data_IF_827097987832
#
_entry.id   IF_827097987832
#
_cell.length_a   1.000
_cell.length_b   1.000
_cell.length_c   1.000
_cell.angle_alpha   90.00
_cell.angle_beta   90.00
_cell.angle_gamma   90.00
#
_symmetry.space_group_name_H-M   'P 1'
#
loop_
_entity.id
_entity.type
_entity.pdbx_description
1 polymer ?
#
# COMPACT_ATOMS: atom_id res chain seq x y z
N UNK A 1 -23.65 19.55 -16.57
CA UNK A 1 -22.66 18.71 -16.14
C UNK A 1 -21.62 18.87 -16.11
N UNK A 2 -20.88 19.52 -15.14
CA UNK A 2 -19.47 20.01 -14.98
C UNK A 2 -17.85 19.30 -15.70
N UNK A 3 -16.90 19.65 -15.67
CA UNK A 3 -15.85 19.04 -16.63
C UNK A 3 -15.48 17.96 -15.66
N UNK A 4 -15.40 17.86 -14.56
CA UNK A 4 -15.04 16.66 -13.65
C UNK A 4 -15.92 15.82 -13.89
N UNK A 5 -17.75 15.79 -14.10
CA UNK A 5 -18.68 14.85 -14.34
C UNK A 5 -18.44 13.88 -15.79
N UNK A 6 -18.18 15.20 -17.11
CA UNK A 6 -18.05 14.38 -18.06
C UNK A 6 -16.45 13.77 -18.47
N UNK A 7 -15.75 13.51 -17.75
CA UNK A 7 -14.30 12.75 -17.63
C UNK A 7 -14.73 11.79 -16.83
N UNK A 8 -15.49 11.54 -15.93
CA UNK A 8 -15.65 10.71 -14.94
C UNK A 8 -16.51 9.93 -16.12
N UNK A 9 -17.78 10.16 -16.64
CA UNK A 9 -18.27 9.49 -17.23
C UNK A 9 -17.73 8.71 -18.94
N UNK A 10 -16.33 9.30 -19.37
CA UNK A 10 -15.40 8.99 -20.71
C UNK A 10 -14.89 7.71 -19.70
N UNK A 11 -14.00 7.79 -18.50
CA UNK A 11 -12.96 7.35 -17.74
C UNK A 11 -14.19 6.06 -17.03
N UNK A 12 -15.28 5.71 -16.83
CA UNK A 12 -15.81 4.50 -16.44
C UNK A 12 -16.40 3.86 -17.67
N UNK A 13 -16.77 4.62 -18.78
CA UNK A 13 -17.41 3.94 -20.21
C UNK A 13 -15.67 3.44 -20.89
N UNK A 14 -14.63 3.56 -20.94
CA UNK A 14 -13.08 3.34 -20.65
C UNK A 14 -13.05 2.06 -20.42
N UNK A 15 -13.31 2.21 -19.00
CA UNK A 15 -12.64 1.33 -17.77
C UNK A 15 -13.47 0.16 -17.20
N UNK A 16 -14.78 0.20 -17.51
CA UNK A 16 -16.25 -0.67 -17.03
C UNK A 16 -15.60 -2.00 -16.44
N UNK A 17 -14.41 -2.39 -16.91
CA UNK A 17 -14.31 -3.91 -16.55
C UNK A 17 -12.74 -3.48 -15.31
N UNK A 18 -13.12 -2.54 -14.72
CA UNK A 18 -11.59 -1.99 -13.78
C UNK A 18 -12.43 -1.56 -12.41
N UNK A 19 -13.39 -1.86 -11.45
CA UNK A 19 -13.95 -1.21 -10.38
C UNK A 19 -13.02 -0.76 -9.54
N UNK A 20 -11.69 -0.62 -9.23
CA UNK A 20 -10.71 -0.27 -8.64
C UNK A 20 -10.58 0.66 -9.00
N UNK A 21 -9.84 0.99 -10.19
CA UNK A 21 -9.28 1.59 -11.09
C UNK A 21 -10.64 2.78 -10.86
N UNK A 22 -11.92 2.59 -11.25
CA UNK A 22 -12.92 3.69 -11.24
C UNK A 22 -13.38 4.32 -9.95
N UNK A 23 -13.40 3.65 -8.50
CA UNK A 23 -13.57 3.63 -7.43
C UNK A 23 -12.25 4.92 -7.02
N UNK A 24 -10.86 4.62 -7.46
CA UNK A 24 -9.91 5.58 -7.32
C UNK A 24 -9.98 6.71 -7.79
N UNK A 25 -9.90 6.90 -9.26
CA UNK A 25 -10.29 8.02 -10.34
C UNK A 25 -11.60 9.16 -9.58
N UNK A 26 -12.71 8.03 -9.27
CA UNK A 26 -13.59 8.95 -8.32
C UNK A 26 -14.00 9.65 -7.65
N UNK A 27 -12.86 8.85 -6.45
CA UNK A 27 -12.33 9.60 -4.96
C UNK A 27 -11.47 10.74 -5.67
N UNK A 28 -10.42 10.24 -6.20
CA UNK A 28 -9.56 12.05 -6.41
C UNK A 28 -10.30 13.07 -7.00
N UNK A 29 -10.93 12.79 -7.94
CA UNK A 29 -11.39 13.70 -8.68
C UNK A 29 -12.36 14.15 -8.35
N UNK A 30 -13.88 13.82 -7.64
CA UNK A 30 -14.20 14.26 -6.83
C UNK A 30 -13.79 15.56 -5.52
N UNK A 31 -12.71 14.84 -5.09
CA UNK A 31 -11.77 15.75 -3.94
C UNK A 31 -11.00 17.16 -4.71
N UNK A 32 -10.80 17.11 -6.19
CA UNK A 32 -9.86 18.13 -6.73
C UNK A 32 -11.16 19.17 -7.41
N UNK A 33 -12.74 18.22 -7.20
CA UNK A 33 -13.68 19.40 -7.74
C UNK A 33 -13.53 20.78 -7.50
N UNK A 34 -13.22 21.28 -6.54
CA UNK A 34 -13.34 22.34 -6.24
C UNK A 34 -12.02 23.44 -6.58
N UNK A 35 -11.37 22.64 -6.81
CA UNK A 35 -10.09 23.48 -7.29
C UNK A 35 -10.04 23.35 -8.77
N UNK A 36 -10.57 22.52 -9.51
CA UNK A 36 -10.73 21.72 -10.65
C UNK A 36 -12.19 23.35 -11.40
N UNK A 37 -13.37 23.55 -10.94
CA UNK A 37 -14.00 24.54 -10.94
C UNK A 37 -13.89 25.90 -11.04
N UNK A 38 -12.71 26.09 -9.87
CA UNK A 38 -12.36 27.54 -9.79
C UNK A 38 -11.20 27.79 -10.89
N UNK A 39 -11.09 27.40 -11.64
CA UNK A 39 -9.99 27.47 -12.88
C UNK A 39 -10.40 26.16 -13.92
N UNK A 40 -11.75 25.76 -14.32
CA UNK A 40 -12.60 25.25 -15.50
C UNK A 40 -11.44 25.43 -16.80
N UNK A 41 -11.48 26.47 -17.16
CA UNK A 41 -11.34 26.87 -18.74
C UNK A 41 -9.86 26.24 -18.84
N UNK A 42 -9.05 26.98 -17.80
CA UNK A 42 -7.63 26.22 -17.90
C UNK A 42 -7.51 24.67 -17.97
N UNK A 43 -7.88 24.51 -16.89
CA UNK A 43 -7.86 22.94 -17.26
C UNK A 43 -8.20 22.19 -18.37
N UNK A 44 -9.29 22.40 -18.67
CA UNK A 44 -10.09 22.42 -19.93
C UNK A 44 -9.61 22.36 -21.36
N UNK A 45 -9.08 23.28 -21.61
CA UNK A 45 -8.43 23.92 -22.16
C UNK A 45 -6.68 22.93 -22.60
N UNK A 46 -6.26 22.35 -21.57
CA UNK A 46 -5.17 21.83 -21.54
C UNK A 46 -5.52 20.04 -21.19
N UNK A 47 -6.65 19.93 -21.72
CA UNK A 47 -7.22 18.52 -21.15
C UNK A 47 -6.43 17.79 -20.01
N UNK A 48 -6.33 18.66 -18.77
CA UNK A 48 -5.34 17.85 -17.58
C UNK A 48 -6.16 16.95 -16.83
N UNK A 49 -7.50 17.15 -17.09
CA UNK A 49 -8.01 15.78 -15.97
C UNK A 49 -7.97 14.50 -17.18
N UNK A 50 -8.20 14.43 -18.23
CA UNK A 50 -8.10 13.41 -19.27
C UNK A 50 -6.72 12.69 -19.46
N UNK A 51 -5.37 13.81 -19.20
CA UNK A 51 -4.31 13.15 -18.73
C UNK A 51 -3.85 12.68 -17.61
N UNK A 52 -4.30 13.06 -16.58
CA UNK A 52 -4.11 12.68 -15.19
C UNK A 52 -4.83 11.08 -15.37
N UNK A 53 -5.96 10.94 -15.59
CA UNK A 53 -6.57 9.51 -15.67
C UNK A 53 -6.31 8.71 -17.06
N UNK A 54 -5.64 9.02 -17.38
CA UNK A 54 -5.12 7.96 -18.97
C UNK A 54 -3.37 7.90 -18.80
N UNK A 55 -3.06 6.69 -18.54
CA UNK A 55 -1.49 6.21 -18.28
C UNK A 55 -0.39 6.31 -19.17
N UNK A 56 0.98 7.12 -19.05
CA UNK A 56 1.55 7.32 -21.01
C UNK A 56 1.95 5.84 -20.65
N UNK A 57 1.83 5.00 -20.52
CA UNK A 57 2.11 3.52 -21.00
C UNK A 57 1.62 2.30 -20.00
N UNK A 58 1.05 1.58 -20.99
CA UNK A 58 0.90 -0.11 -19.76
C UNK A 58 1.67 -0.95 -20.87
N UNK A 59 2.41 -1.93 -19.86
CA UNK A 59 3.21 -2.79 -20.35
C UNK A 59 2.85 -3.68 -19.72
N UNK A 60 2.36 -5.45 -20.60
CA UNK A 60 2.07 -6.75 -20.08
C UNK A 60 3.16 -7.50 -20.71
N UNK A 61 3.64 -8.81 -19.74
CA UNK A 61 4.23 -9.46 -20.12
C UNK A 61 4.41 -10.93 -19.82
N UNK A 62 4.34 -12.20 -20.73
CA UNK A 62 4.73 -13.49 -20.04
C UNK A 62 5.94 -14.10 -19.17
N UNK A 63 5.56 -14.37 -18.02
CA UNK A 63 6.55 -14.97 -17.18
C UNK A 63 6.96 -16.17 -16.66
N UNK A 64 7.60 -16.72 -17.63
CA UNK A 64 7.43 -18.09 -17.53
C UNK A 64 8.88 -19.11 -16.89
N UNK A 65 8.62 -19.59 -15.37
CA UNK A 65 10.05 -20.08 -14.96
C UNK A 65 9.82 -21.45 -14.23
N UNK A 66 10.92 -21.98 -13.84
CA UNK A 66 10.44 -23.78 -13.50
C UNK A 66 10.69 -23.76 -12.40
N UNK A 67 10.12 -24.32 -11.20
CA UNK A 67 9.25 -24.99 -10.11
C UNK A 67 10.30 -25.88 -9.76
N UNK A 68 10.29 -26.23 -8.37
CA UNK A 68 11.47 -27.39 -8.02
C UNK A 68 11.08 -28.59 -8.13
N UNK A 69 10.09 -29.01 -8.97
CA UNK A 69 9.65 -30.13 -9.58
C UNK A 69 10.14 -30.16 -10.72
N UNK A 70 10.63 -29.34 -11.47
CA UNK A 70 10.99 -29.19 -12.81
C UNK A 70 9.73 -28.86 -14.06
N UNK A 71 8.69 -28.09 -13.57
CA UNK A 71 7.78 -28.30 -14.07
C UNK A 71 7.87 -26.64 -14.40
N UNK A 72 7.94 -26.51 -16.02
CA UNK A 72 7.51 -24.67 -16.46
C UNK A 72 6.20 -24.22 -16.15
N UNK A 73 6.23 -23.35 -15.14
CA UNK A 73 5.18 -22.20 -14.85
C UNK A 73 5.01 -21.24 -15.63
N UNK A 74 3.85 -20.60 -15.58
CA UNK A 74 3.54 -19.37 -16.70
C UNK A 74 2.81 -17.99 -15.81
N UNK A 75 3.07 -17.08 -15.37
CA UNK A 75 3.04 -15.63 -15.00
C UNK A 75 2.64 -14.56 -16.24
N UNK A 76 1.66 -13.45 -15.42
CA UNK A 76 1.78 -12.61 -16.06
C UNK A 76 2.25 -11.40 -15.65
N UNK A 77 3.01 -10.46 -15.95
CA UNK A 77 4.26 -9.19 -15.91
C UNK A 77 3.12 -8.16 -15.83
N UNK A 78 3.21 -7.39 -15.19
CA UNK A 78 2.76 -5.52 -15.67
C UNK A 78 3.68 -4.53 -15.12
N UNK A 79 3.58 -3.50 -16.15
CA UNK A 79 4.24 -2.62 -15.47
C UNK A 79 3.33 -1.36 -16.37
N UNK A 80 2.53 -0.39 -15.53
CA UNK A 80 1.92 0.59 -15.53
C UNK A 80 3.08 1.63 -15.37
N UNK A 81 3.53 2.37 -16.55
CA UNK A 81 4.20 3.70 -16.35
C UNK A 81 2.97 4.93 -16.17
N UNK A 82 2.77 5.49 -14.96
CA UNK A 82 1.29 6.64 -15.72
C UNK A 82 1.84 7.39 -16.04
N UNK A 83 2.50 8.56 -15.08
CA UNK A 83 2.88 9.61 -15.23
C UNK A 83 4.27 10.06 -14.84
N UNK A 84 5.06 10.77 -15.92
CA UNK A 84 6.43 11.42 -15.55
C UNK A 84 6.70 12.49 -15.69
N UNK A 85 5.42 13.43 -15.60
CA UNK A 85 5.23 15.05 -15.69
C UNK A 85 6.48 15.93 -14.92
N UNK A 86 6.42 15.49 -13.70
CA UNK A 86 7.60 16.28 -12.61
C UNK A 86 8.44 14.54 -12.19
N UNK A 87 8.96 13.52 -13.13
CA UNK A 87 10.35 13.28 -12.80
C UNK A 87 10.11 11.48 -13.31
N UNK A 88 11.01 10.71 -12.94
CA UNK A 88 11.04 9.60 -13.58
C UNK A 88 10.01 8.27 -12.70
N UNK A 89 9.49 7.46 -13.50
CA UNK A 89 8.28 6.93 -12.68
C UNK A 89 8.75 5.91 -11.59
N UNK A 90 7.74 6.34 -10.93
CA UNK A 90 8.25 5.59 -9.53
C UNK A 90 7.14 4.49 -9.12
N UNK A 91 7.46 3.34 -8.22
CA UNK A 91 6.54 2.84 -7.46
C UNK A 91 6.59 1.82 -7.70
N UNK A 92 6.25 0.61 -6.64
CA UNK A 92 6.32 -1.04 -6.54
C UNK A 92 5.46 -2.15 -7.38
N UNK A 93 6.45 -3.35 -6.58
CA UNK A 93 5.81 -4.08 -7.68
C UNK A 93 5.00 -5.03 -6.77
N UNK A 94 3.79 -4.91 -6.82
CA UNK A 94 2.97 -6.23 -6.17
C UNK A 94 3.12 -7.46 -6.54
N UNK A 95 3.36 -8.68 -5.95
CA UNK A 95 2.92 -10.44 -6.00
C UNK A 95 1.87 -11.05 -5.58
N UNK A 96 1.18 -10.89 -6.23
CA UNK A 96 -0.11 -11.83 -5.24
C UNK A 96 -1.05 -12.14 -6.39
N UNK A 97 -1.59 -13.56 -5.98
CA UNK A 97 -2.71 -13.97 -7.28
C UNK A 97 -3.63 -13.32 -7.86
N UNK A 98 -3.98 -11.97 -6.97
CA UNK A 98 -5.38 -10.97 -7.46
C UNK A 98 -4.51 -10.02 -8.34
N UNK A 99 -3.64 -9.80 -9.08
CA UNK A 99 -2.83 -9.02 -9.70
C UNK A 99 -3.33 -8.85 -10.82
N UNK A 100 -3.84 -7.87 -11.35
CA UNK A 100 -4.26 -7.53 -12.70
C UNK A 100 -3.96 -6.70 -13.63
N UNK A 101 -4.48 -6.09 -14.90
CA UNK A 101 -4.06 -4.91 -14.96
C UNK A 101 -4.92 -4.00 -14.37
N UNK A 102 -5.89 -4.17 -14.05
CA UNK A 102 -6.78 -2.81 -13.39
C UNK A 102 -6.91 -2.57 -12.14
N UNK A 103 -6.07 -3.60 -11.25
CA UNK A 103 -5.11 -3.53 -9.95
C UNK A 103 -4.18 -3.08 -10.09
N UNK A 104 -3.11 -2.68 -10.91
CA UNK A 104 -1.26 -2.26 -11.39
C UNK A 104 -2.15 -0.79 -11.71
N UNK A 105 -2.97 -0.38 -12.69
CA UNK A 105 -3.54 0.90 -13.16
C UNK A 105 -4.26 1.70 -12.30
N UNK A 106 -4.99 1.61 -11.18
CA UNK A 106 -4.87 1.79 -9.96
C UNK A 106 -4.08 2.56 -9.28
N UNK A 107 -3.32 1.11 -8.67
CA UNK A 107 -2.13 1.63 -7.85
C UNK A 107 -1.47 2.63 -8.37
N UNK A 108 -0.69 2.20 -9.87
CA UNK A 108 -0.28 3.43 -10.76
C UNK A 108 -0.53 4.85 -10.47
N UNK A 109 -2.32 5.31 -10.73
CA UNK A 109 -3.00 6.61 -10.44
C UNK A 109 -2.19 7.16 -8.89
N UNK A 110 -3.02 6.42 -7.88
CA UNK A 110 -2.78 6.78 -6.69
C UNK A 110 -1.44 6.85 -6.47
N UNK A 111 -0.29 6.27 -6.79
CA UNK A 111 1.06 6.74 -6.90
C UNK A 111 1.39 7.91 -7.63
N UNK A 112 0.90 8.53 -8.42
CA UNK A 112 1.42 10.10 -9.32
C UNK A 112 0.68 10.91 -8.24
N UNK A 113 -0.37 10.96 -7.58
CA UNK A 113 -1.03 12.00 -6.62
C UNK A 113 0.25 11.99 -5.25
N UNK A 114 0.12 10.96 -4.69
CA UNK A 114 1.12 10.35 -3.33
C UNK A 114 2.62 11.00 -3.62
N UNK A 115 3.47 10.71 -4.74
CA UNK A 115 4.94 11.33 -5.22
C UNK A 115 4.59 12.81 -5.35
N UNK A 116 3.72 12.81 -6.03
CA UNK A 116 3.80 14.63 -6.14
C UNK A 116 3.81 15.25 -4.85
N UNK A 117 2.82 14.96 -3.69
CA UNK A 117 2.58 15.69 -2.31
C UNK A 117 3.99 15.10 -1.64
N UNK A 118 5.56 14.40 -2.34
CA UNK A 118 6.38 14.67 -1.60
C UNK A 118 7.31 15.72 -1.69
N UNK A 119 6.63 16.63 -2.25
CA UNK A 119 7.79 17.50 -3.44
C UNK A 119 9.10 17.47 -3.79
N UNK A 120 9.51 15.81 -4.25
CA UNK A 120 10.16 15.60 -4.58
C UNK A 120 10.03 15.11 -6.07
N UNK A 121 11.23 15.37 -7.05
CA UNK A 121 10.95 15.09 -8.77
C UNK A 121 10.87 13.64 -8.86
N UNK A 122 9.45 13.11 -8.99
CA UNK A 122 9.38 11.77 -8.99
C UNK A 122 7.91 11.73 -9.28
N UNK A 123 7.71 11.14 -10.80
CA UNK A 123 6.67 10.62 -11.18
C UNK A 123 6.01 9.58 -10.47
N UNK A 124 4.53 8.70 -11.20
CA UNK A 124 4.10 7.69 -10.72
C UNK A 124 4.01 6.39 -11.67
N UNK A 125 4.33 5.54 -10.91
CA UNK A 125 4.33 4.14 -12.00
C UNK A 125 4.01 2.71 -11.07
N UNK A 126 3.76 1.60 -11.23
CA UNK A 126 3.13 0.30 -10.62
C UNK A 126 3.85 -0.68 -11.51
N UNK A 127 3.73 -1.81 -11.16
CA UNK A 127 4.15 -3.37 -11.27
C UNK A 127 3.65 -4.30 -10.62
N UNK A 128 3.56 -5.33 -11.29
CA UNK A 128 3.46 -6.63 -10.38
C UNK A 128 3.22 -7.68 -11.31
N UNK A 129 2.97 -8.51 -10.57
CA UNK A 129 2.38 -10.22 -11.10
C UNK A 129 1.49 -10.77 -10.19
N UNK A 130 0.26 -12.32 -11.00
CA UNK A 130 -0.21 -12.63 -10.14
C UNK A 130 0.51 -14.16 -9.92
N UNK A 131 2.29 -13.66 -9.49
CA UNK A 131 2.58 -14.48 -9.21
C UNK A 131 2.59 -14.61 -7.38
N UNK A 132 2.07 -15.85 -6.85
CA UNK A 132 1.91 -16.09 -5.06
C UNK A 132 3.32 -16.70 -4.84
N UNK A 133 4.25 -15.89 -4.41
CA UNK A 133 5.06 -15.92 -3.76
C UNK A 133 4.90 -16.91 -2.24
N UNK A 134 3.83 -16.77 -1.86
CA UNK A 134 3.66 -17.88 -0.30
C UNK A 134 3.96 -19.52 -0.86
N UNK A 135 4.84 -20.01 0.24
CA UNK A 135 5.14 -21.14 -0.03
C UNK A 135 6.05 -21.95 -0.76
N UNK A 136 6.66 -20.60 -1.73
CA UNK A 136 7.46 -21.16 -2.54
C UNK A 136 9.55 -21.13 -2.03
N UNK A 137 9.70 -21.83 -2.46
CA UNK A 137 11.56 -21.76 -2.16
C UNK A 137 11.89 -20.52 -2.14
N UNK A 138 13.20 -20.07 -2.39
CA UNK A 138 14.03 -19.21 -2.63
C UNK A 138 14.77 -19.61 -3.99
N UNK A 139 14.94 -20.83 -4.27
CA UNK A 139 14.80 -21.00 -5.67
C UNK A 139 13.76 -20.78 -6.54
N UNK A 140 12.75 -20.74 -6.31
CA UNK A 140 11.36 -20.93 -6.96
C UNK A 140 10.87 -19.55 -7.12
N UNK A 141 11.36 -18.58 -6.10
CA UNK A 141 11.27 -17.23 -6.62
C UNK A 141 12.46 -16.26 -6.69
N UNK A 142 13.68 -16.87 -6.92
CA UNK A 142 14.73 -16.25 -7.71
C UNK A 142 14.14 -16.98 -8.88
N UNK A 143 13.88 -17.54 -9.69
CA UNK A 143 13.49 -18.15 -11.27
C UNK A 143 12.75 -17.46 -11.24
N UNK A 144 11.51 -17.47 -10.94
CA UNK A 144 10.29 -15.85 -11.10
C UNK A 144 10.98 -14.57 -11.40
N UNK A 145 11.90 -14.14 -10.55
CA UNK A 145 12.54 -12.87 -10.35
C UNK A 145 13.54 -12.46 -11.88
N UNK A 146 14.15 -13.47 -11.54
CA UNK A 146 14.77 -13.21 -12.93
C UNK A 146 14.31 -13.41 -14.63
N UNK A 147 13.21 -14.22 -14.45
CA UNK A 147 12.26 -14.53 -15.45
C UNK A 147 11.80 -12.95 -15.87
N UNK A 148 11.10 -12.82 -14.92
CA UNK A 148 10.22 -11.41 -14.64
C UNK A 148 11.25 -9.90 -15.12
N UNK A 149 12.56 -10.24 -14.21
CA UNK A 149 13.12 -8.88 -15.13
C UNK A 149 13.61 -8.91 -16.06
N UNK A 150 13.73 -10.29 -16.33
CA UNK A 150 14.52 -9.78 -17.77
C UNK A 150 13.50 -9.45 -19.33
N UNK A 151 12.20 -8.88 -19.02
CA UNK A 151 11.07 -8.69 -19.67
C UNK A 151 11.25 -7.27 -19.33
N UNK A 152 11.10 -6.86 -17.93
CA UNK A 152 10.74 -5.46 -17.13
C UNK A 152 11.89 -4.64 -17.45
N UNK A 153 13.41 -5.19 -17.45
CA UNK A 153 14.66 -4.44 -17.71
C UNK A 153 14.82 -3.44 -19.09
N UNK A 154 13.91 -3.84 -20.08
CA UNK A 154 13.79 -2.96 -21.32
C UNK A 154 12.94 -1.91 -21.23
N UNK A 155 12.22 -1.45 -19.84
CA UNK A 155 11.59 -0.51 -19.83
C UNK A 155 12.00 0.24 -18.76
N UNK A 156 12.71 0.26 -17.80
CA UNK A 156 13.12 0.58 -16.28
C UNK A 156 14.68 1.25 -16.21
N UNK A 157 14.82 1.87 -15.47
CA UNK A 157 16.44 2.69 -14.81
C UNK A 157 16.37 3.52 -14.42
N UNK A 158 17.42 4.06 -13.96
CA UNK A 158 17.36 4.95 -12.76
C UNK A 158 16.90 6.40 -12.87
N UNK A 159 16.94 7.32 -14.74
CA UNK A 159 16.04 7.96 -14.54
C UNK A 159 14.82 8.10 -15.56
N UNK A 160 14.10 6.41 -15.97
CA UNK A 160 13.45 6.37 -16.27
C UNK A 160 12.03 5.76 -15.84
N UNK A 161 12.50 4.53 -15.25
CA UNK A 161 11.43 4.41 -13.91
C UNK A 161 11.99 3.40 -12.94
N UNK A 162 12.07 3.72 -11.84
CA UNK A 162 12.47 3.26 -10.41
C UNK A 162 11.62 2.37 -9.40
N UNK A 163 11.65 1.15 -9.90
CA UNK A 163 10.29 0.39 -9.00
C UNK A 163 10.41 -0.12 -7.75
N UNK A 164 9.85 -0.25 -6.76
CA UNK A 164 10.19 -0.78 -5.59
C UNK A 164 10.04 -2.03 -5.02
N UNK A 165 9.67 -2.16 -3.87
CA UNK A 165 8.77 -3.53 -3.13
C UNK A 165 7.43 -2.75 -2.74
N UNK A 166 6.87 -4.01 -3.00
CA UNK A 166 5.33 -3.92 -2.09
C UNK A 166 4.87 -5.19 -1.68
N UNK A 167 3.91 -5.37 -1.83
CA UNK A 167 2.73 -6.65 -1.22
C UNK A 167 3.58 -7.64 -1.96
N UNK A 168 4.42 -8.89 -1.29
CA UNK A 168 4.81 -10.03 -2.00
C UNK A 168 6.36 -10.08 -2.29
N UNK A 169 7.14 -8.59 -2.32
CA UNK A 169 7.96 -8.19 -2.74
C UNK A 169 8.89 -7.34 -1.63
N UNK A 170 9.42 -7.97 -0.99
CA UNK A 170 10.51 -7.92 0.20
C UNK A 170 12.13 -7.07 -0.21
N UNK A 171 12.67 -7.48 0.72
CA UNK A 171 14.25 -7.60 0.24
C UNK A 171 15.00 -8.24 -0.85
N UNK A 172 14.43 -10.02 -0.35
CA UNK A 172 14.83 -10.96 -0.81
C UNK A 172 14.29 -10.32 -2.29
N UNK A 173 13.16 -10.47 -2.91
CA UNK A 173 12.86 -10.57 -3.99
C UNK A 173 13.36 -9.22 -4.91
N UNK A 174 13.47 -8.05 -3.89
CA UNK A 174 14.17 -6.85 -4.62
C UNK A 174 15.85 -7.55 -4.77
N UNK A 175 16.90 -8.04 -4.17
CA UNK A 175 17.62 -8.65 -4.23
C UNK A 175 18.08 -9.37 -5.63
N UNK A 176 17.08 -10.68 -6.02
CA UNK A 176 16.99 -11.09 -7.11
C UNK A 176 16.72 -10.63 -8.44
N UNK A 177 15.76 -9.34 -8.15
CA UNK A 177 15.47 -8.47 -9.17
C UNK A 177 16.53 -7.66 -9.63
N UNK A 178 17.49 -6.74 -8.35
CA UNK A 178 18.53 -6.21 -8.86
C UNK A 178 19.98 -7.29 -9.53
N UNK A 179 20.22 -8.40 -8.72
CA UNK A 179 20.72 -8.85 -8.84
C UNK A 179 20.60 -9.97 -10.63
N UNK A 180 19.38 -9.80 -11.43
CA UNK A 180 19.03 -9.76 -12.77
C UNK A 180 19.41 -8.71 -13.71
N UNK A 181 18.96 -7.04 -13.12
CA UNK A 181 19.27 -5.97 -13.91
C UNK A 181 20.63 -6.01 -13.97
N UNK A 182 21.23 -5.93 -13.32
CA UNK A 182 22.79 -5.77 -13.55
C UNK A 182 23.53 -6.89 -13.88
N UNK A 183 22.99 -7.92 -14.64
CA UNK A 183 23.43 -8.95 -14.86
C UNK A 183 22.95 -8.63 -16.48
N UNK A 184 22.34 -8.23 -16.76
CA UNK A 184 21.50 -8.02 -17.85
C UNK A 184 22.18 -6.60 -18.54
N UNK A 185 22.38 -5.46 -17.77
CA UNK A 185 22.72 -3.72 -18.19
C UNK A 185 24.15 -3.99 -17.98
N UNK A 186 24.60 -4.87 -17.08
CA UNK A 186 25.86 -4.55 -16.92
C UNK A 186 26.32 -4.01 -16.35
N UNK A 187 25.77 -2.44 -15.86
CA UNK A 187 25.80 -1.74 -14.90
C UNK A 187 25.63 -1.68 -13.64
N UNK A 188 25.43 -0.98 -12.75
CA UNK A 188 25.40 -0.59 -11.29
C UNK A 188 24.88 0.32 -10.93
N UNK A 189 23.51 0.26 -11.35
CA UNK A 189 22.78 1.74 -11.14
C UNK A 189 21.88 2.15 -10.05
N UNK A 190 21.47 3.58 -9.78
CA UNK A 190 19.95 3.73 -9.41
C UNK A 190 19.02 3.31 -9.28
N UNK A 191 18.82 1.98 -9.76
CA UNK A 191 17.22 0.97 -10.33
C UNK A 191 17.00 0.54 -9.22
N UNK A 192 15.86 0.58 -8.63
CA UNK A 192 15.52 -0.49 -7.30
C UNK A 192 15.29 0.24 -6.58
N UNK A 193 14.18 0.76 -5.45
CA UNK A 193 14.26 0.84 -4.23
C UNK A 193 14.13 -0.08 -3.43
N UNK A 194 14.29 -0.08 -1.91
CA UNK A 194 14.37 -1.36 -1.30
C UNK A 194 15.66 -2.63 -1.13
N UNK A 195 16.39 -2.18 -1.88
CA UNK A 195 18.11 -3.05 -1.69
C UNK A 195 18.43 -3.39 -0.52
N UNK A 196 19.09 -4.26 -0.14
CA UNK A 196 20.44 -4.32 0.92
C UNK A 196 21.43 -3.38 1.36
N UNK A 197 21.97 -2.68 2.60
CA UNK A 197 22.38 -1.65 2.58
C UNK A 197 23.86 -2.06 1.77
N UNK A 198 24.09 -3.04 1.76
CA UNK A 198 25.56 -3.69 0.77
C UNK A 198 25.53 -3.56 -0.47
N UNK A 199 24.60 -3.24 -0.84
CA UNK A 199 24.28 -2.75 -2.55
C UNK A 199 23.61 -1.83 -2.63
N UNK A 200 23.52 -0.60 -2.46
CA UNK A 200 22.52 0.32 -2.52
C UNK A 200 22.03 0.77 -2.29
N UNK A 201 21.24 0.47 -1.31
CA UNK A 201 20.13 0.32 -0.08
C UNK A 201 19.68 1.68 0.99
N UNK A 202 19.56 2.21 1.56
CA UNK A 202 19.04 3.23 1.98
C UNK A 202 18.80 2.61 3.49
N UNK A 203 19.20 3.17 5.08
CA UNK A 203 18.75 3.65 6.15
C UNK A 203 16.98 3.57 6.59
N UNK A 204 16.88 2.96 7.20
CA UNK A 204 15.06 3.39 7.77
C UNK A 204 13.88 3.07 6.95
N UNK A 205 14.71 2.60 5.61
CA UNK A 205 13.77 2.12 4.26
C UNK A 205 12.27 1.24 4.71
N UNK A 206 12.74 0.07 5.58
CA UNK A 206 11.75 -0.76 6.11
C UNK A 206 10.68 -0.29 6.89
N UNK A 207 11.01 0.55 7.90
CA UNK A 207 9.92 0.95 9.04
C UNK A 207 9.48 2.51 8.34
N UNK A 208 10.15 3.29 7.18
CA UNK A 208 9.69 4.69 6.65
C UNK A 208 8.02 4.56 6.81
N UNK A 209 7.32 3.36 6.24
CA UNK A 209 5.70 3.89 6.10
C UNK A 209 5.36 3.85 7.40
N UNK A 210 5.21 2.45 7.81
CA UNK A 210 4.67 2.95 9.66
C UNK A 210 5.42 4.19 10.55
N UNK A 211 6.42 4.36 10.26
CA UNK A 211 6.88 5.32 11.14
C UNK A 211 6.29 6.93 10.40
N UNK A 212 6.18 6.94 9.35
CA UNK A 212 5.62 7.92 8.23
C UNK A 212 4.30 7.86 9.13
N UNK A 213 3.47 7.54 9.19
CA UNK A 213 1.96 7.36 9.23
C UNK A 213 1.89 7.76 10.46
N UNK A 214 2.87 7.57 11.77
CA UNK A 214 2.95 7.83 13.22
C UNK A 214 3.64 9.30 13.09
N UNK A 215 4.90 9.14 12.45
CA UNK A 215 4.73 10.91 12.75
C UNK A 215 3.80 11.70 12.25
N UNK A 216 2.84 11.69 11.11
CA UNK A 216 1.81 12.28 10.52
C UNK A 216 0.97 12.85 11.79
N UNK A 217 0.32 11.64 11.82
CA UNK A 217 -0.39 11.26 13.09
C UNK A 217 -0.33 12.39 14.14
N UNK A 218 0.78 11.56 15.37
CA UNK A 218 1.84 12.97 16.06
C UNK A 218 1.70 14.52 15.70
N UNK A 219 1.63 14.89 14.58
CA UNK A 219 1.86 15.99 13.98
C UNK A 219 0.65 16.75 13.86
N UNK A 220 0.00 15.76 13.43
CA UNK A 220 -1.94 16.05 13.10
C UNK A 220 -2.50 16.53 14.31
N UNK A 221 -2.47 15.45 15.63
CA UNK A 221 -2.98 15.52 17.14
C UNK A 221 -2.22 16.58 17.90
N UNK A 222 -1.06 16.89 17.50
CA UNK A 222 -0.33 18.27 18.26
C UNK A 222 -1.32 19.21 17.66
N UNK A 223 -1.57 19.53 15.90
CA UNK A 223 -2.05 20.85 15.70
C UNK A 223 -3.33 21.09 16.06
N UNK A 224 -3.94 20.23 16.90
CA UNK A 224 -5.22 20.05 17.32
C UNK A 224 -5.20 20.05 18.65
N UNK A 225 -3.66 20.29 19.56
CA UNK A 225 -3.44 20.13 20.75
C UNK A 225 -4.05 18.99 21.95
N UNK A 226 -3.88 17.90 21.07
CA UNK A 226 -3.80 16.27 21.45
C UNK A 226 -2.48 15.73 21.62
N UNK A 227 -2.65 14.64 22.40
CA UNK A 227 -1.03 13.68 22.51
C UNK A 227 -1.35 12.19 22.43
N UNK A 228 -0.81 11.79 21.75
CA UNK A 228 -0.96 10.40 21.95
C UNK A 228 -0.27 9.55 22.41
N UNK A 229 0.28 10.18 23.95
CA UNK A 229 0.59 9.50 24.79
C UNK A 229 -0.55 8.60 26.01
N UNK A 230 -0.36 7.65 26.24
CA UNK A 230 -1.50 7.06 27.09
C UNK A 230 -2.56 6.46 26.00
N UNK A 231 -2.78 6.76 25.57
CA UNK A 231 -4.14 6.41 24.02
C UNK A 231 -3.90 4.82 23.83
N UNK A 232 -4.93 4.64 23.35
CA UNK A 232 -5.12 3.00 23.13
C UNK A 232 -5.79 3.12 20.85
N UNK A 233 -4.70 1.93 20.32
CA UNK A 233 -5.03 2.01 19.00
C UNK A 233 -5.08 0.60 18.52
N UNK A 234 -6.20 0.68 17.44
CA UNK A 234 -6.20 -0.68 16.60
C UNK A 234 -5.22 -0.36 15.20
N UNK A 235 -4.92 -1.79 15.19
CA UNK A 235 -4.02 -1.59 14.02
C UNK A 235 -4.51 -3.17 12.58
N UNK A 236 -5.46 -2.54 11.81
CA UNK A 236 -5.09 -3.91 10.82
C UNK A 236 -3.71 -4.53 10.37
N UNK A 237 -3.93 -5.56 9.93
CA UNK A 237 -2.71 -6.36 9.17
C UNK A 237 -1.21 -6.50 10.51
N UNK A 238 -0.37 -7.51 9.95
CA UNK A 238 1.29 -7.66 10.76
C UNK A 238 2.30 -7.89 9.44
N UNK A 239 1.68 -7.13 8.23
CA UNK A 239 2.85 -7.01 7.53
C UNK A 239 3.91 -5.74 7.79
N UNK A 240 4.71 -5.38 7.11
CA UNK A 240 6.26 -4.36 7.28
C UNK A 240 5.40 -2.79 7.35
N UNK A 241 4.19 -1.96 7.16
CA UNK A 241 3.30 -1.43 7.12
C UNK A 241 3.12 -1.24 8.79
N UNK A 242 2.08 -2.68 8.83
CA UNK A 242 1.73 -2.33 10.37
C UNK A 242 2.69 -2.91 11.19
N UNK A 243 4.07 -3.89 11.68
CA UNK A 243 4.65 -4.08 12.18
C UNK A 243 5.49 -2.56 12.56
N UNK A 244 5.55 -1.58 11.76
CA UNK A 244 6.52 -0.56 12.45
C UNK A 244 5.82 0.69 12.45
N UNK A 245 4.46 0.48 11.69
CA UNK A 245 3.30 1.64 12.76
C UNK A 245 3.41 0.93 14.25
N UNK A 246 3.26 -0.08 14.75
CA UNK A 246 2.85 -0.58 16.19
C UNK A 246 3.85 -0.53 16.95
N UNK A 247 5.38 -0.58 16.49
CA UNK A 247 6.76 -0.27 16.89
C UNK A 247 6.72 1.23 17.07
N UNK A 248 6.31 2.34 16.25
CA UNK A 248 6.79 3.70 16.50
C UNK A 248 5.25 4.40 17.07
N UNK A 249 4.08 3.47 17.06
CA UNK A 249 3.30 3.56 17.97
C UNK A 249 3.65 4.10 19.68
N UNK A 250 4.06 2.57 20.27
CA UNK A 250 4.54 2.50 21.17
C UNK A 250 5.60 3.06 21.72
N UNK A 251 6.86 3.78 21.37
CA UNK A 251 7.75 4.71 21.33
C UNK A 251 6.93 5.63 21.59
N UNK A 252 6.00 6.40 20.84
CA UNK A 252 4.46 7.67 21.15
C UNK A 252 4.14 7.61 22.34
N UNK A 253 4.26 6.17 23.07
CA UNK A 253 3.54 6.18 24.11
C UNK A 253 2.41 5.63 24.07
N UNK A 254 1.54 5.35 22.60
CA UNK A 254 0.12 4.55 22.16
C UNK A 254 0.39 3.60 22.92
N UNK A 255 -0.37 2.84 23.27
CA UNK A 255 -0.86 1.16 23.33
C UNK A 255 -1.70 0.52 22.37
N UNK A 256 -1.21 -0.20 21.91
CA UNK A 256 -1.77 -0.91 20.38
C UNK A 256 -2.46 -2.31 20.68
N UNK A 257 -3.82 -2.24 20.83
CA UNK A 257 -4.30 -3.69 21.39
C UNK A 257 -4.40 -4.61 20.27
N UNK A 258 -4.54 -4.37 19.04
CA UNK A 258 -4.65 -5.28 17.79
C UNK A 258 -3.64 -5.48 16.71
N UNK A 259 -3.44 -6.72 16.06
CA UNK A 259 -3.38 -6.69 14.38
C UNK A 259 -3.91 -7.90 13.99
N UNK A 260 -4.02 -7.86 13.00
CA UNK A 260 -4.41 -9.10 12.00
C UNK A 260 -3.52 -9.38 10.68
N UNK A 261 -3.98 -10.50 10.19
CA UNK A 261 -3.26 -11.48 9.18
C UNK A 261 -5.04 -12.06 8.07
N UNK A 262 -4.70 -12.71 6.77
CA UNK A 262 -5.61 -12.78 6.08
C UNK A 262 -6.30 -14.17 6.63
N UNK A 263 -6.17 -14.72 7.99
CA UNK A 263 -7.00 -15.74 8.63
C UNK A 263 -7.36 -15.30 9.72
N UNK A 264 -7.01 -14.08 10.70
CA UNK A 264 -7.62 -13.71 11.70
C UNK A 264 -6.76 -12.53 12.01
N UNK A 265 -7.27 -12.19 13.57
CA UNK A 265 -7.21 -11.25 13.97
C UNK A 265 -6.48 -12.00 15.81
N UNK A 266 -5.71 -10.79 16.08
CA UNK A 266 -5.30 -10.50 17.64
C UNK A 266 -5.98 -9.43 18.01
N UNK A 267 -6.40 -9.96 19.63
CA UNK A 267 -6.59 -9.07 20.51
C UNK A 267 -5.79 -9.04 22.03
N UNK A 268 -4.85 -8.54 22.16
CA UNK A 268 -4.53 -8.22 23.25
C UNK A 268 -4.57 -6.60 24.29
N UNK A 269 -5.45 -7.23 25.30
CA UNK A 269 -5.35 -5.88 26.17
C UNK A 269 -4.35 -5.16 26.90
N UNK A 270 -3.00 -5.83 27.10
CA UNK A 270 -1.93 -5.50 27.74
C UNK A 270 -0.88 -5.14 26.33
N UNK A 271 -1.55 -4.76 25.28
CA UNK A 271 -0.35 -4.11 24.06
C UNK A 271 -0.26 -5.35 23.45
N UNK A 272 0.21 -5.24 22.06
CA UNK A 272 0.75 -5.94 21.46
C UNK A 272 2.35 -5.84 21.08
N UNK A 273 3.32 -7.47 21.56
CA UNK A 273 4.66 -7.45 21.87
C UNK A 273 5.32 -7.24 20.60
N UNK A 274 5.99 -6.35 20.41
CA UNK A 274 6.55 -5.94 19.02
C UNK A 274 7.68 -7.41 18.92
N UNK A 275 8.32 -7.20 19.48
CA UNK A 275 9.51 -8.57 19.33
C UNK A 275 8.81 -9.71 18.99
N UNK A 276 8.36 -9.85 19.48
CA UNK A 276 7.35 -11.33 19.25
C UNK A 276 6.63 -11.17 18.10
N UNK A 277 6.23 -9.98 17.62
CA UNK A 277 5.91 -10.29 16.29
C UNK A 277 6.50 -10.59 15.14
N UNK A 278 7.92 -9.48 15.48
CA UNK A 278 8.45 -9.84 14.57
C UNK A 278 9.32 -10.94 14.25
N UNK A 279 9.47 -11.49 15.34
CA UNK A 279 9.86 -13.08 15.13
C UNK A 279 8.92 -14.10 14.68
N UNK A 280 7.68 -13.84 14.78
CA UNK A 280 6.81 -14.67 14.17
C UNK A 280 6.46 -14.50 12.70
N UNK A 281 6.47 -12.92 12.08
CA UNK A 281 6.03 -12.63 11.43
C UNK A 281 7.57 -12.55 9.94
N UNK A 282 8.65 -12.01 10.80
CA UNK A 282 9.70 -11.67 10.39
C UNK A 282 10.96 -12.83 9.81
N UNK A 283 11.25 -13.51 10.49
CA UNK A 283 12.09 -14.54 11.55
C UNK A 283 11.28 -15.82 10.59
N UNK A 284 9.96 -16.32 11.43
CA UNK A 284 9.46 -17.59 11.21
C UNK A 284 8.41 -17.81 10.20
N UNK A 285 8.35 -16.35 9.63
CA UNK A 285 6.95 -16.44 8.43
C UNK A 285 5.76 -16.63 9.13
N UNK A 286 5.60 -17.22 9.90
CA UNK A 286 4.17 -18.00 10.12
C UNK A 286 2.99 -17.14 10.45
N UNK A 287 2.05 -17.48 10.76
CA UNK A 287 0.99 -17.18 10.93
C UNK A 287 0.33 -16.52 12.42
N UNK A 288 -0.48 -15.67 12.62
CA UNK A 288 -0.58 -14.53 13.78
C UNK A 288 -1.19 -16.05 15.55
N UNK A 289 -1.78 -17.10 14.74
CA UNK A 289 -1.72 -18.22 15.54
C UNK A 289 -0.19 -18.82 16.47
N UNK A 290 0.59 -18.68 15.53
CA UNK A 290 1.81 -18.65 16.88
C UNK A 290 2.42 -17.74 18.01
N UNK A 291 1.79 -16.09 17.25
CA UNK A 291 2.25 -15.41 17.98
C UNK A 291 1.04 -15.92 19.32
N UNK A 292 -0.25 -15.68 19.35
CA UNK A 292 -1.06 -16.28 20.42
C UNK A 292 -0.73 -17.39 20.82
N UNK A 293 -0.29 -18.46 20.57
CA UNK A 293 0.58 -19.77 21.38
C UNK A 293 1.38 -19.59 22.02
N UNK A 294 2.60 -18.34 22.03
CA UNK A 294 3.26 -17.46 23.05
C UNK A 294 2.73 -16.59 23.66
N UNK A 295 2.33 -15.99 23.80
CA UNK A 295 1.56 -15.00 24.60
C UNK A 295 0.14 -15.33 25.13
N UNK A 296 0.23 -15.67 26.23
CA UNK A 296 -0.78 -15.86 27.36
C UNK A 296 -2.45 -14.97 27.27
N UNK A 297 -2.16 -13.49 27.28
CA UNK A 297 -2.89 -12.60 27.10
C UNK A 297 -3.40 -11.98 25.84
N UNK A 298 -2.95 -12.88 24.77
CA UNK A 298 -3.27 -12.75 23.25
C UNK A 298 -4.56 -13.31 22.84
N UNK A 299 -5.91 -13.06 22.70
CA UNK A 299 -6.90 -13.57 22.45
C UNK A 299 -6.92 -13.88 20.35
N UNK A 300 -6.64 -15.02 19.71
CA UNK A 300 -6.96 -15.16 18.35
C UNK A 300 -8.15 -15.57 18.22
N UNK A 301 -8.50 -14.80 17.52
CA UNK A 301 -9.82 -14.86 16.40
C UNK A 301 -9.99 -15.44 15.06
N UNK A 302 -10.34 -16.54 14.45
CA UNK A 302 -10.46 -16.34 13.37
C UNK A 302 -11.51 -15.82 12.34
N UNK A 303 -10.91 -15.35 11.57
CA UNK A 303 -11.65 -14.55 10.05
C UNK A 303 -12.70 -15.38 9.64
N UNK A 304 -14.12 -15.48 10.00
CA UNK A 304 -15.24 -15.87 9.61
C UNK A 304 -15.99 -14.55 8.61
N UNK A 305 -15.92 -15.25 6.98
CA UNK A 305 -16.77 -14.20 6.40
C UNK A 305 -16.66 -12.89 6.10
N UNK A 306 -15.75 -12.62 6.16
CA UNK A 306 -14.73 -11.92 5.66
C UNK A 306 -14.69 -10.45 7.16
N UNK A 307 -15.52 -10.28 8.13
CA UNK A 307 -14.76 -9.77 9.28
C UNK A 307 -14.01 -8.86 9.75
N UNK A 308 -13.88 -7.97 10.00
CA UNK A 308 -12.87 -7.19 10.25
C UNK A 308 -12.41 -6.93 11.29
N UNK A 309 -12.90 -7.72 12.25
CA UNK A 309 -12.30 -8.23 13.55
C UNK A 309 -12.23 -6.84 14.54
N UNK A 310 -10.59 -6.21 13.94
CA UNK A 310 -10.31 -5.78 14.97
C UNK A 310 -10.56 -4.14 14.99
N UNK A 311 -11.54 -3.56 14.49
CA UNK A 311 -12.33 -2.90 14.61
C UNK A 311 -13.20 -2.45 15.73
N UNK A 312 -13.70 -3.79 16.35
CA UNK A 312 -14.79 -3.90 17.22
C UNK A 312 -14.35 -3.50 18.67
N UNK A 313 -13.08 -3.02 19.23
CA UNK A 313 -12.30 -2.83 20.01
C UNK A 313 -12.36 -1.19 20.10
N UNK A 314 -12.56 -0.85 21.75
CA UNK A 314 -12.65 0.32 22.08
C UNK A 314 -11.38 0.98 21.97
N UNK A 315 -10.95 1.80 21.49
CA UNK A 315 -9.70 2.55 20.95
C UNK A 315 -9.61 4.05 20.47
N UNK A 316 -9.18 4.66 20.99
CA UNK A 316 -8.61 6.55 20.42
C UNK A 316 -8.04 6.74 18.69
N UNK A 317 -7.82 5.41 18.49
CA UNK A 317 -6.70 5.26 17.02
C UNK A 317 -7.44 3.98 16.26
N UNK A 318 -7.59 4.01 15.19
CA UNK A 318 -7.72 3.53 13.78
C UNK A 318 -6.71 3.35 12.95
N UNK A 319 -5.98 2.52 12.96
CA UNK A 319 -4.93 2.66 11.61
C UNK A 319 -4.71 1.23 10.98
N UNK A 320 -5.39 1.44 9.50
CA UNK A 320 -5.78 0.27 8.67
C UNK A 320 -4.38 0.90 8.08
N UNK A 321 -3.45 -0.49 8.03
CA UNK A 321 -2.46 -1.03 7.40
C UNK A 321 -2.13 -2.42 6.98
N UNK A 322 -3.20 -3.27 6.15
CA UNK A 322 -3.10 -4.42 5.77
C UNK A 322 -3.45 -3.67 4.09
N UNK A 323 -5.02 -4.09 3.96
CA UNK A 323 -5.26 -3.91 2.42
C UNK A 323 -6.44 -2.95 1.97
N UNK A 324 -6.40 -2.88 0.27
CA UNK A 324 -7.52 -1.83 0.23
C UNK A 324 -8.99 -2.58 0.42
N UNK A 325 -10.07 -1.39 0.73
CA UNK A 325 -11.42 -1.61 1.24
C UNK A 325 -11.48 -2.32 2.67
N UNK A 326 -10.59 -2.13 3.54
CA UNK A 326 -11.04 -3.40 4.66
C UNK A 326 -11.38 -2.70 6.01
N UNK A 327 -11.63 -1.36 5.80
CA UNK A 327 -12.81 -0.53 6.49
C UNK A 327 -13.94 -0.17 6.06
N UNK A 328 -15.13 -0.88 6.03
CA UNK A 328 -16.17 -0.59 5.45
C UNK A 328 -17.08 0.44 6.58
N UNK A 329 -18.17 0.62 5.54
CA UNK A 329 -19.25 1.66 6.52
C UNK A 329 -19.62 1.15 7.83
N UNK A 330 -19.97 -0.56 8.34
CA UNK A 330 -20.33 -0.91 9.49
C UNK A 330 -19.27 -0.95 10.90
N UNK A 331 -17.79 -0.92 10.03
CA UNK A 331 -16.37 -0.59 10.78
C UNK A 331 -16.58 0.96 11.20
N UNK A 332 -16.91 1.54 10.49
CA UNK A 332 -16.67 3.14 10.48
C UNK A 332 -17.65 3.38 11.93
N UNK A 333 -19.10 3.12 11.46
CA UNK A 333 -19.97 3.56 12.27
C UNK A 333 -19.68 2.48 13.81
N UNK A 334 -19.20 1.13 13.95
CA UNK A 334 -18.79 0.56 15.00
C UNK A 334 -17.59 1.50 15.63
N UNK A 335 -16.34 1.65 14.88
CA UNK A 335 -15.54 2.89 15.65
C UNK A 335 -15.99 4.34 15.93
N UNK A 336 -16.85 4.73 15.48
CA UNK A 336 -17.70 6.06 16.18
C UNK A 336 -18.44 5.55 17.15
N UNK A 337 -19.23 4.76 17.50
CA UNK A 337 -19.68 4.13 18.69
C UNK A 337 -18.69 3.90 19.56
N UNK A 338 -17.33 3.25 19.41
CA UNK A 338 -16.91 3.34 20.30
C UNK A 338 -15.50 4.07 20.79
N UNK A 339 -16.00 5.60 20.21
CA UNK A 339 -15.36 6.76 20.63
C UNK A 339 -13.94 6.89 20.13
N UNK A 340 -13.58 5.99 18.88
CA UNK A 340 -12.36 6.63 17.74
C UNK A 340 -12.32 8.19 17.51
N UNK A 341 -10.86 8.46 17.81
CA UNK A 341 -10.64 9.77 17.99
C UNK A 341 -10.49 10.50 16.72
N UNK A 342 -9.31 9.38 16.03
CA UNK A 342 -9.20 9.69 14.27
C UNK A 342 -8.73 7.93 13.98
N UNK A 343 -8.65 7.65 11.92
CA UNK A 343 -8.55 6.88 11.92
C UNK A 343 -7.75 7.58 10.69
N UNK A 344 -6.21 6.85 10.64
CA UNK A 344 -5.10 7.49 9.94
C UNK A 344 -4.31 5.94 8.94
N UNK A 345 -4.52 6.15 7.88
CA UNK A 345 -4.38 5.31 6.77
C UNK A 345 -2.91 5.02 6.42
N UNK A 346 -2.64 3.29 6.93
CA UNK A 346 -1.28 3.11 6.21
C UNK A 346 -1.29 2.31 5.03
N UNK A 347 -2.60 1.85 4.37
CA UNK A 347 -2.72 1.01 3.58
C UNK A 347 -3.37 1.72 2.29
N UNK A 348 -2.98 0.83 1.05
CA UNK A 348 -4.33 2.34 -0.10
C UNK A 348 -5.35 2.08 0.17
N UNK A 349 -5.93 3.07 -0.03
CA UNK A 349 -7.05 2.75 -0.18
C UNK A 349 -8.23 2.23 0.80
N UNK A 350 -8.05 2.11 2.25
CA UNK A 350 -8.36 0.78 3.24
C UNK A 350 -9.69 1.24 3.60
N UNK A 351 -10.25 2.46 3.24
CA UNK A 351 -11.21 2.82 3.80
C UNK A 351 -12.40 3.16 2.97
N UNK A 352 -13.39 2.21 2.53
CA UNK A 352 -14.47 3.07 1.65
C UNK A 352 -14.65 4.08 1.23
N UNK A 353 -15.56 4.36 0.59
CA UNK A 353 -16.05 5.63 -0.11
C UNK A 353 -17.02 6.05 0.73
N UNK A 354 -17.59 5.23 1.04
CA UNK A 354 -18.79 5.74 2.10
C UNK A 354 -18.29 5.61 3.49
N UNK A 355 -17.45 5.23 3.98
CA UNK A 355 -17.24 4.99 5.16
C UNK A 355 -16.40 6.27 5.27
N UNK A 356 -15.80 7.08 4.45
CA UNK A 356 -15.09 7.91 4.61
C UNK A 356 -16.03 9.10 4.61
N UNK A 357 -16.84 9.09 3.73
CA UNK A 357 -17.87 9.70 3.58
C UNK A 357 -18.42 10.46 5.40
N UNK A 358 -18.85 8.86 5.47
CA UNK A 358 -19.21 8.53 6.95
C UNK A 358 -18.62 9.61 7.99
N UNK A 359 -17.37 9.05 8.08
CA UNK A 359 -16.27 9.83 9.15
C UNK A 359 -15.97 11.28 8.88
N UNK A 360 -16.09 11.69 7.76
CA UNK A 360 -16.53 13.43 7.49
C UNK A 360 -17.09 14.02 7.58
N UNK A 361 -18.32 13.09 7.77
CA UNK A 361 -20.05 13.87 8.16
C UNK A 361 -20.05 13.90 9.97
N UNK A 362 -19.74 13.11 10.33
CA UNK A 362 -19.56 12.86 11.93
C UNK A 362 -18.81 13.68 12.80
N UNK A 363 -17.42 14.43 11.86
CA UNK A 363 -17.02 15.43 12.51
C UNK A 363 -16.81 15.86 13.97
N UNK A 364 -15.92 15.34 14.55
CA UNK A 364 -15.53 15.81 15.74
C UNK A 364 -13.44 16.34 15.33
N UNK A 365 -12.64 15.35 14.44
CA UNK A 365 -11.00 15.01 14.12
C UNK A 365 -11.43 14.11 13.51
N UNK A 366 -11.71 13.66 12.89
CA UNK A 366 -12.12 12.82 11.78
C UNK A 366 -11.08 12.97 10.49
N UNK A 367 -9.43 13.11 10.38
CA UNK A 367 -8.37 12.82 9.72
C UNK A 367 -8.38 11.77 8.90
N UNK A 368 -9.08 11.30 7.77
CA UNK A 368 -8.93 10.58 6.77
C UNK A 368 -7.42 11.23 6.16
N UNK A 369 -6.34 11.00 6.39
CA UNK A 369 -4.84 11.22 5.42
C UNK A 369 -4.75 9.89 4.34
N UNK A 370 -4.87 10.92 3.06
CA UNK A 370 -4.37 9.98 2.01
C UNK A 370 -2.74 8.98 2.16
N UNK A 371 -2.62 7.77 2.15
CA UNK A 371 -1.51 7.13 2.88
C UNK A 371 -0.24 7.47 2.08
N UNK A 372 0.68 7.15 3.12
CA UNK A 372 1.75 7.82 2.82
C UNK A 372 2.39 6.18 2.41
N UNK A 373 2.55 5.92 1.51
CA UNK A 373 3.04 4.60 1.41
C UNK A 373 4.51 5.03 0.21
N UNK A 374 5.94 4.24 0.68
CA UNK A 374 6.86 4.00 0.19
C UNK A 374 7.85 5.03 -0.68
N UNK A 375 8.17 5.86 -0.51
CA UNK A 375 9.33 6.54 -1.41
C UNK A 375 10.55 5.34 -1.15
#
# INVERSE_FOLDING_TARGET
MGYVDEVLEVVKKKNADQPEFLQAVTEVLDSLRPVIEANEELYRKNAILERITEPDRQIMFRVPWVDDNGQVQVNRGFRVQFNNSIGPYKGGLRLHPSVNLGIIKFLGFEQVFKNSLTTLPIGGGKGGSDFDPKGKSDREIMAFCQSFMTELCKYIGADVDVPAGDIGTGAREIGFLFGQYKRIRGSYEGVLTGKGLTYGGSLARTQATGYGLLYLTNALWKDHGMSLEGKTAAVSGSGNVAIYAIEKAQELGVKVVTCSDSTGWIYDPNGIDVALLKEVKEVKRARLTEYAAAKSTAEYHAKQNGEHGVWQYKVDLALPCATQNELDIEDAKMLVANGVTSVTEGANMPTTLEATKYLQAVSYTHLTLPTTERV
#
